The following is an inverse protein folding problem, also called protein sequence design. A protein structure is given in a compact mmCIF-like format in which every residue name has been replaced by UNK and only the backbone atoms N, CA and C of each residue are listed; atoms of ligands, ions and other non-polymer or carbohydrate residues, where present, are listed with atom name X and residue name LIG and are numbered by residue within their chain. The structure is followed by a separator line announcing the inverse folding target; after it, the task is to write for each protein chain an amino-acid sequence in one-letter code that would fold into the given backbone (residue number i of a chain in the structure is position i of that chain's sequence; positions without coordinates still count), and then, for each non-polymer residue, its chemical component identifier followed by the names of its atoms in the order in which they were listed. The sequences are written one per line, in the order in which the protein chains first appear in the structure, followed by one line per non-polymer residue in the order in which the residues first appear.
data_IF_839590964452
#
_entry.id   IF_839590964452
#
_cell.length_a   1.000
_cell.length_b   1.000
_cell.length_c   1.000
_cell.angle_alpha   90.00
_cell.angle_beta   90.00
_cell.angle_gamma   90.00
#
_symmetry.space_group_name_H-M   'P 1'
#
loop_
_entity.id
_entity.type
_entity.pdbx_description
1 polymer ?
#
# COMPACT_ATOMS: atom_id res chain seq x y z
N UNK A 1 -16.84 24.09 -15.63
CA UNK A 1 -18.49 23.04 -15.32
C UNK A 1 -18.25 23.44 -13.93
N UNK A 2 -19.63 24.58 -13.95
CA UNK A 2 -19.88 24.72 -12.35
C UNK A 2 -20.68 23.23 -11.76
N UNK A 3 -19.87 22.99 -10.44
CA UNK A 3 -20.19 21.70 -9.61
C UNK A 3 -21.05 22.02 -8.84
N UNK A 4 -22.01 21.32 -8.70
CA UNK A 4 -22.77 21.25 -7.86
C UNK A 4 -22.13 21.24 -6.31
N UNK A 5 -22.08 21.81 -5.08
CA UNK A 5 -21.91 21.89 -3.88
C UNK A 5 -22.49 20.97 -3.30
N UNK A 6 -23.75 20.64 -3.52
CA UNK A 6 -24.69 19.99 -2.08
C UNK A 6 -24.23 18.55 -1.94
N UNK A 7 -23.56 18.29 -2.63
CA UNK A 7 -23.02 16.53 -1.73
C UNK A 7 -22.44 16.59 -0.96
N UNK A 8 -22.09 15.50 -0.63
CA UNK A 8 -21.72 15.05 1.18
C UNK A 8 -20.48 14.58 0.92
N UNK A 9 -19.87 14.60 -0.14
CA UNK A 9 -18.04 14.66 -0.45
C UNK A 9 -17.19 15.87 0.25
N UNK A 10 -17.96 17.04 0.45
CA UNK A 10 -17.21 17.90 1.41
C UNK A 10 -17.30 17.84 3.01
N UNK A 11 -17.97 17.07 3.40
CA UNK A 11 -18.45 16.65 4.84
C UNK A 11 -17.66 15.42 5.40
N UNK A 12 -16.39 14.75 4.79
CA UNK A 12 -15.69 13.33 5.04
C UNK A 12 -14.66 14.47 4.70
N UNK A 13 -13.95 14.23 5.88
CA UNK A 13 -12.27 14.98 6.32
C UNK A 13 -11.62 13.89 6.64
N UNK A 14 -10.09 14.12 6.61
CA UNK A 14 -9.17 13.46 7.22
C UNK A 14 -8.66 13.78 8.71
N UNK A 15 -8.40 13.06 9.60
CA UNK A 15 -7.85 13.63 10.83
C UNK A 15 -6.50 14.00 10.11
N UNK A 16 -6.03 15.74 10.68
CA UNK A 16 -4.43 15.71 10.27
C UNK A 16 -3.13 15.21 11.27
N UNK A 17 -2.11 15.23 10.37
CA UNK A 17 -0.76 14.64 11.02
C UNK A 17 -0.73 15.31 12.43
N UNK A 18 0.05 14.18 13.01
CA UNK A 18 0.44 14.90 14.53
C UNK A 18 2.03 15.64 14.64
N UNK A 19 2.50 16.75 15.43
CA UNK A 19 3.45 17.21 15.38
C UNK A 19 4.74 16.30 15.45
N UNK A 20 4.22 15.05 16.96
CA UNK A 20 4.95 14.09 17.31
C UNK A 20 5.47 13.43 16.16
N UNK A 21 4.81 13.17 15.36
CA UNK A 21 4.78 11.90 14.35
C UNK A 21 5.40 12.33 12.87
N UNK A 22 5.46 13.72 12.58
CA UNK A 22 6.20 14.19 11.69
C UNK A 22 7.50 14.25 12.04
N UNK A 23 7.58 15.11 13.18
CA UNK A 23 9.20 15.01 13.47
C UNK A 23 9.75 14.10 13.73
N UNK A 24 9.52 12.99 14.05
CA UNK A 24 10.08 11.80 13.84
C UNK A 24 10.36 11.19 12.06
N UNK A 25 9.52 11.78 11.35
CA UNK A 25 9.90 11.57 10.10
C UNK A 25 10.55 12.73 9.41
N UNK A 26 10.91 13.25 10.19
CA UNK A 26 11.81 14.70 10.03
C UNK A 26 11.21 15.55 8.70
N UNK A 27 9.96 15.81 8.49
CA UNK A 27 8.40 16.58 7.93
C UNK A 27 8.97 17.63 7.89
N UNK A 28 8.94 18.44 6.65
CA UNK A 28 9.07 20.20 6.95
C UNK A 28 7.68 20.51 7.40
N UNK A 29 7.94 21.93 7.85
CA UNK A 29 6.69 22.56 8.77
C UNK A 29 5.75 21.54 10.07
N UNK A 30 6.66 20.69 10.41
CA UNK A 30 6.06 19.74 11.62
C UNK A 30 5.11 20.16 12.45
N UNK A 31 3.81 20.45 12.76
CA UNK A 31 3.24 21.10 13.84
C UNK A 31 1.46 19.92 14.05
N UNK A 32 1.13 20.82 15.08
CA UNK A 32 -0.48 20.42 15.12
C UNK A 32 -1.46 21.08 14.66
N UNK A 33 -2.20 20.93 13.39
CA UNK A 33 -2.96 21.71 12.85
C UNK A 33 -4.04 21.57 12.93
N UNK A 34 -5.06 22.17 12.52
CA UNK A 34 -6.65 21.71 12.53
C UNK A 34 -7.11 22.36 11.67
N UNK A 35 -7.99 21.28 11.15
CA UNK A 35 -9.48 21.45 10.06
C UNK A 35 -10.13 22.55 9.78
N UNK A 36 -9.90 23.44 11.03
CA UNK A 36 -10.66 25.20 10.96
C UNK A 36 -9.59 26.12 10.14
N UNK A 37 -8.24 26.03 10.69
CA UNK A 37 -7.43 26.59 10.28
C UNK A 37 -6.04 26.48 9.46
N UNK A 38 -5.30 26.18 8.32
CA UNK A 38 -4.29 25.32 8.16
C UNK A 38 -3.57 26.90 8.37
N UNK A 39 -2.38 26.17 9.21
CA UNK A 39 -1.12 27.00 9.31
C UNK A 39 0.11 26.75 8.74
N UNK A 40 0.31 27.97 7.04
CA UNK A 40 1.20 27.65 6.65
C UNK A 40 2.16 28.16 6.36
N UNK A 41 2.99 27.97 5.97
CA UNK A 41 4.88 28.62 6.02
C UNK A 41 4.64 29.92 5.58
N UNK A 42 4.71 31.25 5.69
CA UNK A 42 4.75 32.41 4.78
C UNK A 42 4.81 32.29 3.23
N UNK A 43 5.69 31.87 2.74
CA UNK A 43 5.77 31.16 1.56
C UNK A 43 5.53 30.13 1.06
N UNK A 44 4.49 29.55 1.45
CA UNK A 44 3.65 28.32 1.01
C UNK A 44 3.53 27.86 -0.25
N UNK A 45 2.74 29.17 -0.85
CA UNK A 45 2.57 29.05 -2.86
C UNK A 45 4.03 29.22 -3.18
N UNK A 46 5.15 29.57 -2.39
CA UNK A 46 6.24 29.59 -3.49
C UNK A 46 6.73 28.22 -3.49
N UNK A 47 6.79 27.50 -2.28
CA UNK A 47 7.22 26.37 -1.64
C UNK A 47 6.39 25.08 -2.51
N UNK A 48 5.07 25.60 -2.37
CA UNK A 48 4.02 23.92 -2.96
C UNK A 48 4.14 24.25 -4.69
N UNK A 49 4.20 25.79 -5.12
CA UNK A 49 4.75 26.11 -6.92
C UNK A 49 5.75 25.45 -7.00
N UNK A 50 7.25 25.77 -6.31
CA UNK A 50 8.61 25.46 -6.94
C UNK A 50 8.50 23.70 -6.42
N UNK A 51 7.93 23.24 -5.68
CA UNK A 51 7.80 21.94 -5.62
C UNK A 51 6.92 20.89 -6.91
N UNK A 52 6.04 21.58 -7.35
CA UNK A 52 5.21 20.93 -8.30
C UNK A 52 5.93 21.50 -9.68
N UNK A 53 6.83 22.06 -9.46
CA UNK A 53 7.94 22.47 -10.85
C UNK A 53 9.29 21.21 -10.69
N UNK A 54 9.68 20.84 -9.60
CA UNK A 54 10.50 20.13 -9.51
C UNK A 54 10.01 18.45 -9.83
N UNK A 55 8.61 18.15 -9.63
CA UNK A 55 8.06 17.36 -9.96
C UNK A 55 7.64 17.18 -11.33
N UNK A 56 7.44 17.71 -11.97
CA UNK A 56 7.40 18.04 -13.58
C UNK A 56 8.59 17.34 -13.96
N UNK A 57 9.53 18.10 -13.80
CA UNK A 57 10.88 17.85 -14.44
C UNK A 57 11.19 16.42 -13.86
N UNK A 58 11.33 15.60 -13.08
CA UNK A 58 11.39 14.25 -12.24
C UNK A 58 10.68 13.35 -12.56
N UNK A 59 9.47 13.88 -12.81
CA UNK A 59 8.26 12.60 -13.08
C UNK A 59 7.53 12.95 -14.54
N UNK A 60 8.03 12.30 -15.24
CA UNK A 60 7.65 12.50 -16.87
C UNK A 60 6.39 11.91 -16.69
N UNK A 61 5.76 10.71 -16.43
CA UNK A 61 4.62 10.26 -16.65
C UNK A 61 4.21 10.76 -16.22
N UNK A 62 4.23 11.57 -14.53
CA UNK A 62 3.19 12.36 -14.41
C UNK A 62 2.74 13.25 -14.75
N UNK A 63 3.76 14.54 -15.38
CA UNK A 63 3.57 15.33 -16.29
C UNK A 63 2.48 14.63 -17.54
N UNK A 64 2.84 13.93 -18.12
CA UNK A 64 1.91 13.30 -19.18
C UNK A 64 0.67 13.05 -18.96
N UNK A 65 0.12 12.23 -17.91
CA UNK A 65 -1.09 12.30 -16.82
C UNK A 65 -1.78 13.37 -17.09
N UNK A 66 -1.12 14.68 -16.68
CA UNK A 66 -1.78 15.73 -16.59
C UNK A 66 -2.35 16.36 -17.64
N UNK A 67 -1.54 16.22 -18.67
CA UNK A 67 -1.26 17.13 -20.41
C UNK A 67 -2.17 16.15 -21.14
N UNK A 68 -2.46 14.70 -21.00
CA UNK A 68 -3.25 13.99 -22.25
C UNK A 68 -4.66 13.63 -21.96
N UNK A 69 -5.06 14.23 -20.87
CA UNK A 69 -6.45 13.80 -20.00
C UNK A 69 -7.13 14.75 -21.36
N UNK A 70 -7.74 14.20 -21.79
CA UNK A 70 -9.04 14.63 -22.94
C UNK A 70 -10.21 14.69 -22.35
N UNK A 71 -10.79 14.38 -20.73
CA UNK A 71 -11.88 14.37 -19.69
C UNK A 71 -13.10 13.68 -20.23
N UNK A 72 -12.94 12.12 -21.28
CA UNK A 72 -13.73 11.48 -21.84
C UNK A 72 -14.74 11.01 -20.84
N UNK A 73 -14.50 11.02 -19.39
CA UNK A 73 -15.47 10.55 -18.86
C UNK A 73 -15.61 9.17 -18.00
N UNK A 74 -14.67 8.29 -19.10
CA UNK A 74 -14.55 6.83 -19.23
C UNK A 74 -14.09 6.50 -17.55
N UNK A 75 -13.92 6.89 -17.01
CA UNK A 75 -13.40 6.76 -15.19
C UNK A 75 -14.27 7.13 -14.07
N UNK A 76 -15.65 7.86 -14.49
CA UNK A 76 -16.21 8.08 -13.53
C UNK A 76 -17.00 7.38 -12.76
N UNK A 77 -17.70 6.28 -13.73
CA UNK A 77 -18.46 4.91 -13.32
C UNK A 77 -17.74 4.08 -12.57
N UNK A 78 -16.22 3.90 -12.65
CA UNK A 78 -15.60 3.41 -12.12
C UNK A 78 -14.90 3.65 -10.79
N UNK A 79 -15.26 4.85 -10.11
CA UNK A 79 -14.75 5.00 -8.51
C UNK A 79 -15.36 4.42 -8.02
N UNK A 80 -15.87 4.17 -7.26
CA UNK A 80 -16.51 3.63 -6.12
C UNK A 80 -17.07 5.14 -5.15
N UNK A 81 -16.07 6.06 -4.83
CA UNK A 81 -16.27 7.29 -4.09
C UNK A 81 -16.97 8.13 -4.92
N UNK A 82 -17.18 7.96 -6.29
CA UNK A 82 -18.25 8.98 -6.84
C UNK A 82 -19.61 8.32 -6.77
N UNK A 83 -19.17 6.93 -7.29
CA UNK A 83 -20.71 5.75 -7.12
C UNK A 83 -21.31 6.15 -5.89
N UNK A 84 -20.53 5.87 -5.16
CA UNK A 84 -21.24 6.50 -3.06
C UNK A 84 -21.81 7.73 -3.15
N UNK A 85 -21.35 8.68 -3.37
CA UNK A 85 -21.29 10.39 -2.69
C UNK A 85 -22.02 10.93 -4.02
N UNK A 86 -22.20 10.52 -5.29
CA UNK A 86 -22.67 11.40 -6.19
C UNK A 86 -21.63 12.59 -6.64
N UNK A 87 -20.54 12.85 -5.58
CA UNK A 87 -19.74 14.15 -5.84
C UNK A 87 -19.12 13.99 -7.20
N UNK A 88 -19.37 14.89 -8.03
CA UNK A 88 -18.23 15.45 -8.93
C UNK A 88 -17.07 16.01 -8.99
N UNK A 89 -16.44 16.35 -7.80
CA UNK A 89 -15.30 16.21 -7.54
C UNK A 89 -14.77 14.59 -6.89
N UNK A 90 -15.21 14.11 -6.84
CA UNK A 90 -15.03 12.84 -6.62
C UNK A 90 -14.73 11.61 -8.21
N UNK A 91 -15.49 12.18 -9.32
CA UNK A 91 -15.16 11.52 -10.33
C UNK A 91 -13.28 11.71 -10.60
N UNK A 92 -12.70 10.84 -10.96
CA UNK A 92 -11.21 10.33 -11.09
C UNK A 92 -10.69 11.77 -12.40
N UNK A 93 -11.48 11.87 -12.65
CA UNK A 93 -10.80 12.75 -14.31
C UNK A 93 -11.33 14.43 -13.44
N UNK A 94 -12.46 14.43 -12.58
CA UNK A 94 -12.40 16.03 -12.09
C UNK A 94 -11.38 16.32 -10.76
N UNK A 95 -11.63 14.91 -9.92
CA UNK A 95 -10.60 15.34 -9.32
C UNK A 95 -8.68 15.63 -9.59
N UNK A 96 -8.62 14.82 -10.72
CA UNK A 96 -7.43 15.02 -11.61
C UNK A 96 -7.38 16.91 -11.99
N UNK A 97 -8.61 16.95 -12.22
CA UNK A 97 -8.71 18.30 -12.70
C UNK A 97 -8.44 19.51 -11.85
N UNK A 98 -8.62 19.28 -10.17
CA UNK A 98 -8.14 20.35 -9.04
C UNK A 98 -7.01 20.46 -9.48
N UNK A 99 -5.60 19.37 -9.72
CA UNK A 99 -4.36 19.64 -9.54
C UNK A 99 -4.13 20.36 -10.96
N UNK A 100 -4.49 19.97 -12.02
CA UNK A 100 -4.17 20.51 -13.46
C UNK A 100 -4.73 21.95 -13.94
N UNK A 101 -5.83 21.76 -13.25
CA UNK A 101 -5.99 23.71 -13.03
C UNK A 101 -4.96 24.39 -12.07
N UNK A 102 -4.52 24.16 -11.25
CA UNK A 102 -3.02 25.12 -10.83
C UNK A 102 -1.84 24.27 -11.39
N UNK A 103 -1.32 23.63 -12.07
CA UNK A 103 -0.55 23.41 -12.89
C UNK A 103 -0.36 23.85 -14.36
N UNK A 104 -1.84 24.22 -14.34
CA UNK A 104 -2.18 25.01 -16.06
C UNK A 104 -1.56 26.27 -15.96
N UNK A 105 -1.90 27.10 -14.38
CA UNK A 105 -1.91 28.23 -14.36
C UNK A 105 -0.07 29.00 -13.89
N UNK A 106 0.27 27.69 -13.78
CA UNK A 106 1.69 28.29 -13.22
C UNK A 106 2.95 27.32 -14.66
N UNK A 107 2.76 26.70 -15.19
CA UNK A 107 3.59 25.92 -15.59
C UNK A 107 3.15 25.77 -17.36
N UNK A 108 1.90 25.89 -17.83
CA UNK A 108 1.51 26.34 -19.34
C UNK A 108 1.77 27.27 -20.01
N UNK A 109 1.61 27.48 -21.64
CA UNK A 109 1.30 29.36 -21.70
C UNK A 109 0.02 29.12 -22.14
N UNK A 110 -0.98 28.32 -22.35
CA UNK A 110 -2.49 28.80 -22.37
C UNK A 110 -3.22 29.47 -21.04
N UNK A 111 -2.45 28.47 -19.92
CA UNK A 111 -2.95 29.02 -18.62
C UNK A 111 -2.37 30.24 -18.26
N UNK A 112 -1.33 30.43 -18.33
CA UNK A 112 -0.69 32.16 -18.19
C UNK A 112 -1.70 32.95 -18.87
N UNK A 113 -1.67 32.97 -20.18
CA UNK A 113 -2.21 34.29 -21.19
C UNK A 113 -3.45 34.32 -21.51
N UNK A 114 -4.26 32.71 -20.96
CA UNK A 114 -5.51 32.77 -21.09
C UNK A 114 -6.42 32.44 -19.34
N UNK A 115 -5.31 32.31 -17.98
CA UNK A 115 -5.90 32.20 -17.07
C UNK A 115 -7.18 31.74 -17.08
N UNK A 116 -8.63 31.83 -16.42
CA UNK A 116 -9.85 30.49 -15.77
C UNK A 116 -10.40 30.69 -17.66
N UNK A 117 -10.34 31.63 -18.81
CA UNK A 117 -10.81 31.26 -19.66
C UNK A 117 -10.42 29.77 -20.31
N UNK A 118 -9.07 29.49 -19.88
CA UNK A 118 -7.85 28.26 -20.22
C UNK A 118 -8.72 26.94 -19.11
N UNK A 119 -9.41 27.04 -18.22
CA UNK A 119 -9.66 26.81 -17.11
C UNK A 119 -8.45 26.69 -16.05
N UNK A 120 -7.50 27.73 -15.43
CA UNK A 120 -6.29 27.80 -14.66
C UNK A 120 -7.36 28.28 -13.50
N UNK A 121 -6.53 28.09 -12.49
CA UNK A 121 -7.21 28.73 -11.31
C UNK A 121 -5.70 28.64 -10.36
N UNK A 122 -5.73 30.30 -9.57
CA UNK A 122 -4.64 30.40 -8.68
C UNK A 122 -4.85 29.12 -7.63
N UNK A 123 -3.54 29.63 -6.94
CA UNK A 123 -3.43 28.56 -5.72
C UNK A 123 -3.53 29.23 -4.30
N UNK A 124 -4.88 29.19 -4.05
CA UNK A 124 -5.48 29.38 -2.63
C UNK A 124 -5.62 28.51 -1.78
N UNK A 125 -5.91 29.37 -0.33
CA UNK A 125 -6.18 28.35 0.88
C UNK A 125 -7.51 27.49 1.13
N UNK A 126 -8.39 27.94 0.05
CA UNK A 126 -9.36 27.20 -0.38
C UNK A 126 -9.08 26.13 -1.20
N UNK A 127 -8.47 26.54 -2.06
CA UNK A 127 -8.19 25.40 -3.48
C UNK A 127 -7.24 24.41 -2.15
N UNK A 128 -5.99 24.55 -1.53
CA UNK A 128 -5.41 23.33 -0.59
C UNK A 128 -6.53 22.98 0.38
N UNK A 129 -7.71 23.73 0.77
CA UNK A 129 -8.72 22.94 1.89
C UNK A 129 -9.48 21.61 0.64
N UNK A 130 -9.88 22.07 -0.72
CA UNK A 130 -9.97 20.97 -1.41
C UNK A 130 -9.02 19.91 -2.05
N UNK A 131 -7.73 20.26 -1.86
CA UNK A 131 -7.21 18.86 -2.60
C UNK A 131 -7.07 18.18 -1.24
N UNK A 132 -6.81 18.99 -0.16
CA UNK A 132 -7.22 17.96 1.61
C UNK A 132 -8.37 17.08 1.06
N UNK A 133 -9.33 17.80 1.18
CA UNK A 133 -10.64 17.01 1.02
C UNK A 133 -10.94 15.77 0.07
N UNK A 134 -10.60 16.19 -1.50
CA UNK A 134 -10.96 15.41 -2.26
C UNK A 134 -9.49 13.81 -2.90
N UNK A 135 -8.38 14.57 -2.46
CA UNK A 135 -7.27 13.75 -2.78
C UNK A 135 -7.00 12.69 -1.34
N UNK A 136 -7.41 13.39 -0.41
CA UNK A 136 -7.87 12.36 1.02
C UNK A 136 -9.15 11.40 1.28
N UNK A 137 -9.76 11.46 -0.40
CA UNK A 137 -11.34 10.36 -0.57
C UNK A 137 -10.58 9.47 -1.25
N UNK A 138 -9.51 9.28 -1.85
CA UNK A 138 -9.05 8.46 -3.15
C UNK A 138 -8.12 7.42 -2.33
N UNK A 139 -8.45 6.20 -2.48
CA UNK A 139 -8.12 4.85 -1.77
C UNK A 139 -6.68 4.59 -2.31
N UNK A 140 -6.30 5.28 -3.69
CA UNK A 140 -5.31 5.34 -4.74
C UNK A 140 -5.72 4.03 -5.56
N UNK A 141 -6.87 3.01 -5.20
CA UNK A 141 -6.99 1.77 -6.08
C UNK A 141 -6.20 1.65 -7.30
N UNK A 142 -6.09 2.38 -7.81
CA UNK A 142 -6.26 2.08 -9.59
C UNK A 142 -7.54 2.02 -10.57
N UNK A 143 -8.34 1.87 -9.63
CA UNK A 143 -9.32 1.25 -10.68
C UNK A 143 -10.02 2.19 -12.34
N UNK A 144 -9.69 3.44 -11.76
CA UNK A 144 -10.09 4.20 -12.65
C UNK A 144 -9.03 4.43 -13.35
N UNK A 145 -7.67 4.00 -13.51
CA UNK A 145 -6.49 3.71 -13.81
C UNK A 145 -6.18 2.84 -14.90
N UNK A 146 -7.27 1.53 -14.55
CA UNK A 146 -7.01 0.41 -15.51
C UNK A 146 -8.35 0.65 -16.89
N UNK A 147 -9.00 1.27 -16.25
CA UNK A 147 -10.50 1.83 -17.72
C UNK A 147 -10.16 3.03 -18.21
N UNK A 148 -9.03 3.43 -18.19
CA UNK A 148 -8.71 4.78 -18.93
C UNK A 148 -8.33 4.53 -20.55
N UNK A 149 -8.56 5.18 -21.35
CA UNK A 149 -8.28 4.82 -22.42
C UNK A 149 -7.17 5.29 -23.07
N UNK A 150 -6.58 6.42 -22.61
CA UNK A 150 -5.34 7.19 -22.36
C UNK A 150 -4.15 6.16 -21.40
N UNK A 151 -4.46 4.90 -20.73
CA UNK A 151 -3.31 4.92 -19.25
C UNK A 151 -3.07 5.87 -18.25
N UNK A 152 -3.94 6.69 -18.05
CA UNK A 152 -3.65 7.73 -16.69
C UNK A 152 -3.57 6.97 -15.56
N UNK A 153 -2.80 7.18 -15.13
CA UNK A 153 -2.61 6.56 -13.49
C UNK A 153 -3.14 7.73 -12.54
N UNK A 154 -4.39 7.61 -12.60
CA UNK A 154 -4.69 9.33 -11.72
C UNK A 154 -4.60 8.49 -9.92
N UNK A 155 -4.55 7.25 -9.24
CA UNK A 155 -3.40 7.26 -8.08
C UNK A 155 -2.22 8.03 -7.67
N UNK A 156 -1.30 7.86 -9.18
CA UNK A 156 0.12 8.53 -8.91
C UNK A 156 -0.42 10.15 -9.11
N UNK A 157 -1.36 10.39 -9.88
CA UNK A 157 -1.30 12.14 -9.27
C UNK A 157 -2.34 12.39 -8.05
N UNK A 158 -2.78 11.24 -7.40
CA UNK A 158 -3.09 11.38 -6.00
C UNK A 158 -1.89 11.35 -5.16
N UNK A 159 -1.17 10.74 -5.26
CA UNK A 159 -0.16 10.33 -4.99
C UNK A 159 0.71 11.58 -4.76
N UNK A 160 1.24 12.28 -5.58
CA UNK A 160 1.98 13.05 -5.84
C UNK A 160 0.99 14.43 -5.42
N UNK A 161 -0.35 14.55 -5.28
CA UNK A 161 -0.55 16.05 -5.32
C UNK A 161 -0.64 16.08 -3.72
N UNK A 162 -0.45 14.94 -2.79
CA UNK A 162 -0.65 14.94 -1.51
C UNK A 162 1.25 15.23 -0.98
N UNK A 163 1.98 14.65 -1.61
CA UNK A 163 3.10 14.85 -1.39
C UNK A 163 3.23 16.36 -1.58
N UNK A 164 3.02 16.87 -2.53
CA UNK A 164 3.11 17.95 -2.58
C UNK A 164 2.38 18.71 -1.56
N UNK A 165 0.78 18.64 -0.86
CA UNK A 165 0.19 19.07 0.30
C UNK A 165 1.31 18.99 1.09
N UNK A 166 2.14 17.72 1.46
CA UNK A 166 3.72 17.50 2.59
C UNK A 166 4.17 18.34 2.63
N UNK A 167 4.50 18.68 1.37
CA UNK A 167 5.66 20.25 1.45
C UNK A 167 5.78 21.64 2.22
N UNK A 168 4.20 21.75 2.19
CA UNK A 168 3.74 22.65 3.22
C UNK A 168 3.45 22.57 4.56
N UNK A 169 3.27 21.29 4.97
CA UNK A 169 3.10 20.73 6.45
C UNK A 169 1.76 20.19 6.50
N UNK A 170 1.26 19.80 5.54
CA UNK A 170 -0.24 19.37 5.29
C UNK A 170 -0.34 17.75 5.16
N UNK A 171 -0.96 16.72 6.02
CA UNK A 171 -0.71 15.27 6.08
C UNK A 171 -1.70 14.68 7.09
N UNK A 172 -1.76 13.72 6.47
CA UNK A 172 -2.80 12.90 7.45
C UNK A 172 -2.61 12.33 8.62
N UNK A 173 -3.05 11.93 9.71
CA UNK A 173 -2.70 11.44 10.87
C UNK A 173 -2.48 9.72 10.80
N UNK A 174 -2.96 8.60 10.56
CA UNK A 174 -2.68 7.92 9.62
C UNK A 174 -1.28 6.86 9.55
N UNK A 175 -1.40 7.78 8.83
CA UNK A 175 -0.10 7.25 7.19
C UNK A 175 1.30 7.88 8.63
N UNK A 176 1.22 8.83 8.59
CA UNK A 176 2.24 9.85 9.94
C UNK A 176 2.48 9.08 10.59
N UNK A 177 1.63 8.56 11.57
CA UNK A 177 1.89 7.57 12.68
C UNK A 177 2.52 6.01 12.48
N UNK A 178 1.88 5.63 11.37
CA UNK A 178 2.44 4.38 11.00
C UNK A 178 3.64 4.57 10.29
N UNK A 179 3.93 5.41 9.25
CA UNK A 179 5.48 5.77 9.24
C UNK A 179 6.24 5.79 10.11
N UNK A 180 6.12 6.87 11.06
CA UNK A 180 6.75 7.02 12.27
C UNK A 180 7.22 5.71 13.39
N UNK A 181 6.11 5.09 13.46
CA UNK A 181 6.03 3.70 14.19
C UNK A 181 7.75 3.21 13.58
N UNK A 182 6.84 2.61 12.37
CA UNK A 182 8.33 1.68 11.44
C UNK A 182 9.85 2.43 11.27
N UNK A 183 9.64 3.79 11.58
CA UNK A 183 11.13 4.00 11.65
C UNK A 183 11.88 4.53 13.26
N UNK A 184 10.89 3.85 14.19
CA UNK A 184 10.95 3.81 15.72
C UNK A 184 11.38 1.95 15.76
N UNK A 185 11.17 1.26 15.30
CA UNK A 185 10.43 0.10 15.95
C UNK A 185 10.36 -0.76 14.79
N UNK A 186 10.70 -0.71 13.67
CA UNK A 186 10.12 -1.31 12.39
C UNK A 186 8.86 -1.91 11.95
N UNK A 187 8.29 -1.61 12.64
CA UNK A 187 6.74 -2.11 12.47
C UNK A 187 5.77 -1.07 12.53
N UNK A 188 4.38 -1.09 12.01
CA UNK A 188 3.34 -0.59 11.94
C UNK A 188 2.67 -0.21 13.22
N UNK A 189 2.87 -0.56 14.45
CA UNK A 189 2.47 -0.93 15.52
C UNK A 189 2.86 -0.51 16.50
N UNK A 190 4.03 -0.06 16.23
CA UNK A 190 4.93 0.28 17.33
C UNK A 190 5.44 -0.51 18.63
N UNK A 191 5.23 -1.77 18.50
CA UNK A 191 5.67 -2.89 18.70
C UNK A 191 7.20 -3.37 19.34
N UNK A 192 7.64 -2.56 20.65
CA UNK A 192 8.69 -2.64 20.98
C UNK A 192 9.76 -4.04 20.93
N UNK A 193 10.69 -4.23 20.59
CA UNK A 193 11.23 -5.61 20.77
C UNK A 193 10.77 -6.72 21.72
N UNK A 194 10.89 -6.74 22.82
CA UNK A 194 10.69 -7.14 23.88
C UNK A 194 8.96 -8.04 23.97
N UNK A 195 8.16 -6.84 23.38
CA UNK A 195 6.81 -7.16 23.35
C UNK A 195 6.49 -8.11 22.31
N UNK A 196 7.11 -7.82 21.32
CA UNK A 196 7.59 -8.59 19.25
C UNK A 196 7.89 -10.14 20.39
N UNK A 197 8.38 -10.29 21.00
CA UNK A 197 9.05 -11.74 21.10
C UNK A 197 8.42 -12.43 21.97
N UNK A 198 7.17 -11.60 23.20
CA UNK A 198 6.63 -12.01 23.85
C UNK A 198 5.48 -12.49 22.97
N UNK A 199 5.16 -12.00 21.67
CA UNK A 199 4.38 -12.67 21.15
C UNK A 199 4.27 -13.45 20.17
N UNK A 200 5.61 -14.02 19.72
CA UNK A 200 6.01 -15.43 19.46
C UNK A 200 5.80 -16.19 20.30
N UNK A 201 6.33 -16.14 21.33
CA UNK A 201 6.05 -17.02 22.61
C UNK A 201 4.75 -17.24 23.10
N UNK A 202 3.40 -16.73 22.93
CA UNK A 202 2.48 -16.63 23.21
C UNK A 202 1.77 -17.84 21.74
N UNK A 203 1.87 -17.44 20.50
CA UNK A 203 1.60 -18.03 19.37
C UNK A 203 2.68 -19.53 19.40
N UNK A 204 3.83 -19.62 19.61
CA UNK A 204 4.27 -21.04 20.40
C UNK A 204 3.19 -21.80 20.75
N UNK A 205 2.83 -21.44 22.18
CA UNK A 205 2.07 -22.19 23.11
C UNK A 205 0.79 -22.44 22.79
N UNK A 206 -0.01 -21.40 22.04
CA UNK A 206 -0.80 -21.82 21.33
C UNK A 206 -1.18 -23.01 20.45
N UNK A 207 -0.18 -23.10 19.64
CA UNK A 207 0.38 -24.10 18.93
C UNK A 207 0.51 -25.34 19.42
N UNK A 208 1.42 -25.12 20.38
CA UNK A 208 1.37 -26.48 21.20
C UNK A 208 -0.10 -26.88 21.77
N UNK A 209 -0.53 -26.14 22.44
CA UNK A 209 -2.06 -26.72 22.66
C UNK A 209 -2.85 -27.20 21.69
N UNK A 210 -3.08 -26.05 20.28
CA UNK A 210 -3.61 -26.94 19.68
C UNK A 210 -3.09 -28.56 19.04
N UNK A 211 -2.11 -28.18 18.60
CA UNK A 211 -1.25 -29.48 18.02
C UNK A 211 -0.88 -30.22 18.44
N UNK A 212 -0.42 -30.46 19.97
CA UNK A 212 0.02 -31.17 20.56
C UNK A 212 1.51 -30.97 20.37
N UNK A 213 2.14 -30.14 19.28
CA UNK A 213 4.00 -30.29 19.01
C UNK A 213 4.10 -29.35 19.24
N UNK A 214 5.53 -29.23 19.69
CA UNK A 214 6.45 -27.55 19.68
C UNK A 214 6.53 -27.36 18.17
N UNK A 215 6.07 -26.43 17.90
CA UNK A 215 6.42 -25.44 16.54
C UNK A 215 6.50 -24.24 17.00
N UNK A 216 8.08 -24.01 16.78
CA UNK A 216 8.64 -22.76 16.87
C UNK A 216 8.76 -21.53 15.87
N UNK A 217 8.30 -20.62 16.31
CA UNK A 217 8.74 -19.36 15.25
C UNK A 217 9.77 -18.48 15.45
N UNK A 218 11.41 -18.98 14.92
CA UNK A 218 12.86 -18.55 15.07
C UNK A 218 12.27 -16.58 14.87
N UNK A 219 13.44 -16.04 15.45
CA UNK A 219 13.42 -14.89 15.64
C UNK A 219 15.18 -14.56 15.75
N UNK A 220 15.76 -13.94 14.38
CA UNK A 220 16.87 -13.25 14.42
C UNK A 220 17.99 -14.43 14.21
N UNK A 221 17.65 -15.78 14.04
CA UNK A 221 18.57 -16.45 14.13
C UNK A 221 19.66 -16.24 12.49
N UNK A 222 21.10 -16.39 12.66
CA UNK A 222 21.77 -16.26 11.61
C UNK A 222 21.45 -17.57 10.60
N UNK A 223 21.62 -17.42 9.38
CA UNK A 223 21.98 -18.32 7.93
C UNK A 223 20.72 -19.26 8.11
N UNK A 224 19.56 -18.62 8.34
CA UNK A 224 18.05 -19.09 8.57
C UNK A 224 18.19 -19.16 6.56
N UNK A 225 17.41 -19.80 6.15
CA UNK A 225 17.07 -19.79 4.36
C UNK A 225 16.56 -18.97 4.06
N UNK A 226 15.70 -18.66 4.77
CA UNK A 226 15.08 -17.60 4.29
C UNK A 226 14.49 -16.39 5.25
N UNK A 227 14.03 -15.25 5.42
CA UNK A 227 13.39 -14.35 6.18
C UNK A 227 12.82 -13.79 6.30
N UNK A 228 11.61 -14.61 6.85
CA UNK A 228 9.99 -14.16 6.90
C UNK A 228 9.28 -12.75 6.99
N UNK A 229 9.21 -12.09 5.61
CA UNK A 229 8.38 -10.53 6.69
C UNK A 229 6.88 -10.43 6.57
N UNK A 230 6.31 -10.30 7.08
CA UNK A 230 4.78 -10.73 6.83
C UNK A 230 4.60 -8.91 7.71
N UNK A 231 3.06 -8.56 7.25
CA UNK A 231 2.74 -7.12 7.81
C UNK A 231 2.12 -7.43 9.42
N UNK A 232 2.94 -6.21 9.84
CA UNK A 232 2.87 -6.31 11.55
C UNK A 232 1.65 -6.44 12.37
N UNK A 233 0.20 -6.56 11.41
CA UNK A 233 -1.05 -6.91 12.18
C UNK A 233 -0.53 -8.27 11.86
N UNK A 234 0.07 -9.26 11.70
CA UNK A 234 -0.16 -10.86 11.88
C UNK A 234 0.45 -11.08 12.99
N UNK A 235 1.43 -10.25 13.70
CA UNK A 235 1.71 -10.63 15.17
C UNK A 235 1.18 -10.17 16.03
N UNK A 236 0.26 -9.81 16.20
CA UNK A 236 -1.15 -8.85 17.02
C UNK A 236 -2.14 -8.98 16.86
N UNK A 237 -2.92 -8.98 15.60
CA UNK A 237 -4.02 -8.57 15.57
C UNK A 237 -4.94 -9.84 15.57
N UNK A 238 -6.32 -9.82 16.49
CA UNK A 238 -6.78 -10.98 16.70
C UNK A 238 -7.32 -11.61 15.45
N UNK A 239 -7.68 -11.16 14.41
CA UNK A 239 -8.06 -11.14 13.61
C UNK A 239 -7.15 -11.92 11.77
N UNK A 240 -5.78 -11.72 12.25
CA UNK A 240 -4.50 -12.05 11.63
C UNK A 240 -3.57 -12.85 12.33
N UNK A 241 -3.95 -13.10 13.83
CA UNK A 241 -2.78 -14.13 14.62
C UNK A 241 -2.96 -15.84 13.99
N UNK A 242 -4.02 -16.06 13.81
CA UNK A 242 -4.35 -17.30 13.01
C UNK A 242 -3.32 -17.69 11.63
N UNK A 243 -3.21 -16.15 10.96
CA UNK A 243 -2.36 -16.18 9.62
C UNK A 243 -1.03 -16.53 9.93
N UNK A 244 -0.44 -15.86 10.94
CA UNK A 244 1.32 -16.38 11.51
C UNK A 244 1.03 -17.58 11.69
N UNK A 245 0.04 -18.26 12.66
CA UNK A 245 0.27 -19.94 13.34
C UNK A 245 -0.01 -20.68 11.63
N UNK A 246 -0.84 -20.38 11.16
CA UNK A 246 -0.79 -21.03 9.97
C UNK A 246 0.51 -21.71 8.68
N UNK A 247 1.15 -20.08 8.77
CA UNK A 247 2.17 -20.03 8.05
C UNK A 247 3.42 -20.96 9.00
N UNK A 248 3.72 -21.01 10.50
CA UNK A 248 4.45 -21.72 11.46
C UNK A 248 4.14 -23.21 11.14
N UNK A 249 2.86 -23.43 11.08
CA UNK A 249 2.46 -24.78 10.77
C UNK A 249 3.21 -25.33 9.67
N UNK A 250 2.76 -24.72 8.44
CA UNK A 250 3.31 -25.09 7.57
C UNK A 250 4.86 -24.97 7.17
N UNK A 251 5.19 -24.06 7.85
CA UNK A 251 7.08 -24.24 7.57
C UNK A 251 7.85 -25.26 8.58
N UNK A 252 7.21 -25.46 9.50
CA UNK A 252 7.37 -27.20 10.56
C UNK A 252 7.41 -27.74 9.86
N UNK A 253 5.89 -28.13 8.72
CA UNK A 253 5.44 -29.35 8.26
C UNK A 253 6.68 -29.83 7.19
N UNK A 254 7.14 -28.87 5.87
CA UNK A 254 7.94 -29.06 5.38
C UNK A 254 9.18 -29.03 5.99
N UNK A 255 9.72 -28.73 7.17
CA UNK A 255 11.04 -28.56 6.99
C UNK A 255 11.94 -27.37 6.60
N UNK A 256 11.47 -26.36 6.47
CA UNK A 256 11.68 -24.84 6.24
C UNK A 256 12.53 -24.29 7.43
N UNK A 257 13.69 -23.96 7.31
CA UNK A 257 14.77 -23.37 8.32
C UNK A 257 14.22 -22.00 7.20
N UNK A 258 14.00 -20.89 8.96
CA UNK A 258 13.32 -19.27 8.47
C UNK A 258 13.61 -18.95 9.55
N UNK A 259 13.23 -17.35 9.72
CA UNK A 259 13.28 -16.28 10.92
C UNK A 259 12.74 -15.09 10.51
N UNK A 260 12.05 -14.41 11.56
CA UNK A 260 11.10 -13.42 11.55
C UNK A 260 12.28 -12.44 12.18
N UNK A 261 12.22 -11.06 12.11
CA UNK A 261 13.19 -10.48 12.36
C UNK A 261 12.17 -9.23 13.79
N UNK A 262 12.86 -8.66 14.42
CA UNK A 262 12.39 -7.39 15.11
C UNK A 262 12.89 -6.23 14.82
N UNK A 263 13.56 -6.57 13.77
CA UNK A 263 14.50 -4.81 13.10
C UNK A 263 13.33 -4.81 12.08
N UNK A 264 12.75 -5.44 11.36
CA UNK A 264 12.60 -5.52 10.33
C UNK A 264 10.92 -6.69 10.46
N UNK A 265 9.89 -6.12 11.07
CA UNK A 265 9.07 -7.25 11.73
C UNK A 265 7.86 -6.06 10.37
N UNK A 266 7.52 -5.17 9.49
CA UNK A 266 6.90 -4.78 8.89
C UNK A 266 7.06 -5.19 6.89
N UNK A 267 6.09 -5.92 6.31
CA UNK A 267 6.55 -6.19 4.95
C UNK A 267 5.33 -4.87 4.06
N UNK A 268 4.49 -4.36 4.80
CA UNK A 268 3.81 -3.44 4.34
C UNK A 268 4.91 -2.24 4.15
N UNK A 269 4.79 -1.71 3.26
CA UNK A 269 5.37 -0.25 2.68
C UNK A 269 4.36 0.86 2.24
N UNK A 270 4.12 1.53 3.76
CA UNK A 270 2.95 2.43 4.10
C UNK A 270 3.71 3.52 2.93
N UNK A 271 4.75 3.81 2.79
CA UNK A 271 5.52 5.13 2.11
C UNK A 271 4.96 5.21 0.38
N UNK A 272 4.27 3.81 0.22
CA UNK A 272 3.70 3.74 -1.49
C UNK A 272 2.45 4.77 -1.53
N UNK A 273 1.80 5.03 -0.75
CA UNK A 273 0.73 6.08 -0.14
C UNK A 273 1.32 7.43 0.27
N UNK A 274 2.76 7.30 0.72
CA UNK A 274 3.08 8.96 1.47
C UNK A 274 4.14 9.53 0.47
N UNK A 275 5.22 9.16 0.25
CA UNK A 275 6.34 9.45 -0.76
C UNK A 275 7.30 8.46 -1.06
N UNK A 276 7.95 8.75 -2.17
CA UNK A 276 8.87 7.76 -2.78
C UNK A 276 10.51 7.53 -1.95
N UNK A 277 10.68 8.68 -1.12
CA UNK A 277 11.94 8.54 0.20
C UNK A 277 11.17 7.82 0.84
N UNK A 278 9.96 7.52 1.66
CA UNK A 278 9.78 6.32 2.56
C UNK A 278 9.34 5.16 2.22
N UNK A 279 9.04 4.89 0.90
CA UNK A 279 9.26 3.77 0.01
C UNK A 279 10.39 3.37 0.79
N UNK A 280 11.30 3.85 -0.25
CA UNK A 280 12.53 3.60 0.02
C UNK A 280 13.47 3.30 1.02
N UNK A 281 13.63 4.12 2.14
CA UNK A 281 13.92 3.94 3.63
C UNK A 281 13.32 2.49 3.92
N UNK A 282 11.79 2.14 4.15
CA UNK A 282 11.20 1.08 4.70
C UNK A 282 11.93 -0.56 3.84
N UNK A 283 11.79 -0.42 2.45
CA UNK A 283 12.84 -1.27 1.98
C UNK A 283 14.05 -1.23 2.25
N UNK A 284 15.10 -0.21 2.35
CA UNK A 284 16.37 -0.66 2.36
C UNK A 284 16.55 -1.60 4.27
N UNK A 285 15.68 -1.20 4.77
CA UNK A 285 15.60 -2.15 6.56
C UNK A 285 15.15 -3.28 6.06
N UNK A 286 14.67 -3.42 5.49
CA UNK A 286 14.60 -5.41 4.76
C UNK A 286 15.71 -5.54 4.26
N UNK A 287 16.16 -5.28 3.55
CA UNK A 287 17.55 -5.46 2.73
C UNK A 287 18.60 -5.61 3.42
N UNK A 288 18.56 -4.72 4.50
CA UNK A 288 20.03 -4.58 5.28
C UNK A 288 19.71 -5.26 6.47
N UNK A 289 18.28 -5.92 6.57
CA UNK A 289 17.92 -7.07 7.72
C UNK A 289 18.62 -8.64 7.05
N UNK A 290 18.11 -8.60 5.98
CA UNK A 290 18.65 -10.34 5.08
C UNK A 290 20.08 -10.04 5.11
N UNK A 291 20.35 -9.04 4.65
CA UNK A 291 22.19 -8.88 4.79
C UNK A 291 22.61 -9.15 5.81
N UNK A 292 22.53 -9.07 7.25
CA UNK A 292 22.54 -8.98 8.87
C UNK A 292 22.48 -10.46 9.47
N UNK A 293 21.36 -10.97 9.11
CA UNK A 293 21.46 -12.32 9.23
C UNK A 293 21.62 -13.32 8.53
N UNK A 294 22.23 -12.71 6.76
CA UNK A 294 22.90 -13.99 6.22
C UNK A 294 21.57 -14.91 5.56
N UNK A 295 20.61 -14.70 5.29
CA UNK A 295 19.73 -15.33 4.47
C UNK A 295 19.96 -15.39 3.57
N UNK A 296 19.03 -16.84 2.63
CA UNK A 296 18.99 -17.09 1.11
C UNK A 296 18.17 -16.28 0.92
N UNK A 297 16.88 -16.18 0.89
CA UNK A 297 16.19 -15.65 0.31
C UNK A 297 14.71 -14.86 1.27
N UNK A 298 13.82 -14.07 0.76
CA UNK A 298 13.06 -13.47 1.49
C UNK A 298 11.85 -13.86 1.31
N UNK A 299 10.89 -14.07 1.99
CA UNK A 299 9.38 -14.55 1.64
C UNK A 299 8.40 -13.44 2.51
N UNK A 300 7.44 -12.87 1.68
CA UNK A 300 6.54 -12.16 1.71
C UNK A 300 5.64 -12.68 2.33
N UNK A 301 4.63 -11.99 3.47
CA UNK A 301 3.06 -12.32 3.44
C UNK A 301 1.88 -12.15 2.80
N UNK A 302 0.82 -12.22 2.99
CA UNK A 302 -0.12 -11.87 1.85
C UNK A 302 -0.78 -10.50 1.23
N UNK A 303 -0.07 -9.63 2.63
CA UNK A 303 -0.32 -8.06 2.16
C UNK A 303 -0.07 -7.40 0.88
N UNK A 304 -1.49 -6.95 0.63
CA UNK A 304 -1.66 -6.49 -1.06
C UNK A 304 -0.59 -5.17 -1.23
N UNK A 305 -0.64 -4.19 -0.46
CA UNK A 305 0.44 -3.21 -0.72
C UNK A 305 2.47 -3.40 0.13
N UNK A 306 2.59 -4.50 0.39
CA UNK A 306 4.29 -5.27 0.41
C UNK A 306 4.06 -5.85 -0.63
N UNK A 307 2.90 -6.49 -1.26
CA UNK A 307 3.55 -7.47 -2.67
C UNK A 307 4.02 -5.97 -4.13
N UNK A 308 2.77 -4.94 -3.55
CA UNK A 308 2.94 -4.15 -4.77
C UNK A 308 4.43 -3.19 -4.38
N UNK A 309 4.37 -2.93 -3.19
CA UNK A 309 5.60 -2.26 -3.01
C UNK A 309 6.63 -2.91 -2.90
N UNK A 310 7.24 -4.06 -3.25
CA UNK A 310 8.26 -5.11 -3.32
C UNK A 310 8.40 -5.14 -4.70
N UNK A 311 7.55 -5.24 -5.69
CA UNK A 311 7.32 -5.98 -7.09
C UNK A 311 7.52 -4.70 -8.09
N UNK A 312 7.26 -3.19 -7.05
CA UNK A 312 7.01 -2.08 -8.11
C UNK A 312 8.83 -1.80 -8.23
N UNK A 313 9.29 -1.40 -6.56
CA UNK A 313 10.04 -0.34 -6.16
C UNK A 313 11.70 -1.22 -6.12
N UNK A 314 11.50 -2.36 -5.35
CA UNK A 314 12.54 -3.09 -4.21
C UNK A 314 13.85 -3.05 -5.01
N UNK A 315 13.76 -3.65 -6.06
CA UNK A 315 15.18 -3.82 -6.99
C UNK A 315 15.47 -2.40 -7.24
N UNK A 316 15.25 -1.45 -7.38
CA UNK A 316 15.05 0.00 -7.74
C UNK A 316 15.17 1.10 -6.22
N UNK A 317 14.98 0.73 -4.83
CA UNK A 317 15.25 1.45 -3.86
C UNK A 317 16.13 0.94 -2.80
N UNK A 318 16.62 -0.77 -2.91
CA UNK A 318 17.05 -1.23 -2.05
C UNK A 318 18.32 -2.32 -2.83
N UNK A 319 17.67 -2.78 -4.14
CA UNK A 319 18.28 -3.45 -4.73
C UNK A 319 19.56 -3.05 -5.69
N UNK A 320 20.67 -3.88 -6.35
CA UNK A 320 20.30 -5.40 -6.33
C UNK A 320 20.53 -6.35 -5.57
N UNK A 321 19.81 -7.62 -5.83
CA UNK A 321 19.86 -8.24 -4.24
C UNK A 321 20.79 -9.70 -4.79
N UNK A 322 22.04 -9.19 -4.95
CA UNK A 322 23.06 -10.44 -5.34
C UNK A 322 23.91 -11.19 -4.15
N UNK A 323 23.11 -10.67 -2.87
CA UNK A 323 24.01 -11.78 -1.88
C UNK A 323 22.24 -12.79 -1.69
N UNK A 324 21.46 -12.47 -2.16
CA UNK A 324 20.01 -13.67 -2.24
C UNK A 324 20.12 -14.36 -3.12
N UNK A 325 19.56 -15.58 -3.11
CA UNK A 325 19.20 -16.63 -3.99
C UNK A 325 17.70 -16.80 -4.57
N UNK A 326 17.41 -17.06 -5.65
CA UNK A 326 15.64 -17.29 -6.36
C UNK A 326 15.63 -18.60 -6.25
N UNK A 327 16.15 -19.57 -5.64
CA UNK A 327 16.01 -21.26 -5.90
C UNK A 327 15.23 -21.58 -3.93
N UNK A 328 13.57 -22.35 -4.67
CA UNK A 328 13.25 -22.26 -3.22
C UNK A 328 13.94 -23.81 -2.59
N UNK A 329 14.26 -23.78 -1.39
CA UNK A 329 15.09 -24.73 -0.72
C UNK A 329 14.11 -25.39 -0.38
N UNK A 330 13.21 -25.76 -0.81
CA UNK A 330 12.42 -27.26 -0.34
C UNK A 330 11.98 -27.89 -1.36
N UNK A 331 11.90 -26.81 -2.96
CA UNK A 331 11.40 -27.70 -4.11
C UNK A 331 12.31 -27.76 -5.09
N UNK A 332 13.29 -27.00 -4.88
CA UNK A 332 14.30 -26.06 -6.17
C UNK A 332 13.93 -25.87 -6.94
N UNK A 333 12.75 -24.83 -7.01
CA UNK A 333 12.09 -23.94 -8.18
C UNK A 333 13.01 -22.88 -7.89
N UNK A 334 13.78 -22.69 -9.26
CA UNK A 334 13.92 -21.27 -9.82
C UNK A 334 12.85 -19.91 -9.63
N UNK A 335 12.04 -19.26 -8.60
CA UNK A 335 11.14 -18.05 -9.04
C UNK A 335 11.82 -16.79 -9.94
N UNK A 336 13.31 -16.95 -10.57
CA UNK A 336 13.59 -15.71 -11.17
C UNK A 336 13.81 -14.06 -10.45
N UNK A 337 13.66 -14.23 -8.74
CA UNK A 337 13.55 -13.51 -8.08
C UNK A 337 13.56 -13.72 -6.45
N UNK A 338 14.70 -13.35 -5.87
CA UNK A 338 14.44 -13.26 -4.39
C UNK A 338 13.58 -13.06 -3.33
N UNK A 339 12.36 -12.19 -3.85
CA UNK A 339 11.48 -11.86 -2.82
C UNK A 339 10.48 -12.92 -3.60
N UNK A 340 10.19 -13.59 -2.70
CA UNK A 340 8.71 -14.67 -2.89
C UNK A 340 7.56 -14.30 -1.89
N UNK A 341 6.46 -13.89 -2.98
CA UNK A 341 5.26 -13.78 -2.04
C UNK A 341 4.66 -15.25 -1.54
N UNK A 342 3.85 -15.23 -0.41
CA UNK A 342 3.61 -16.51 0.82
C UNK A 342 2.85 -17.50 -0.01
N UNK A 343 1.69 -16.72 -1.03
CA UNK A 343 1.18 -17.63 -2.12
C UNK A 343 1.69 -18.21 -3.18
N UNK A 344 2.58 -17.57 -3.63
CA UNK A 344 3.63 -18.28 -4.80
C UNK A 344 4.22 -19.59 -3.98
N UNK A 345 4.65 -19.27 -3.14
CA UNK A 345 5.82 -20.50 -2.47
C UNK A 345 4.53 -21.86 -2.01
N UNK A 346 3.26 -21.42 -1.61
CA UNK A 346 2.38 -22.36 -1.32
C UNK A 346 2.28 -22.72 -2.47
N UNK A 347 2.07 -22.69 -3.23
CA UNK A 347 1.16 -22.63 -4.75
C UNK A 347 2.57 -23.84 -5.25
N UNK A 348 3.71 -23.28 -5.16
CA UNK A 348 5.06 -24.79 -5.51
C UNK A 348 5.16 -25.48 -4.17
N UNK A 349 4.92 -25.05 -3.72
CA UNK A 349 4.77 -26.41 -2.83
C UNK A 349 3.54 -27.44 -2.68
N UNK A 350 2.67 -27.19 -2.83
CA UNK A 350 1.22 -27.62 -3.65
C UNK A 350 1.88 -28.69 -5.20
N UNK A 351 1.84 -28.02 -6.28
CA UNK A 351 3.32 -28.57 -7.35
C UNK A 351 3.94 -29.50 -7.20
N UNK A 352 5.04 -29.50 -6.10
CA UNK A 352 5.44 -30.29 -5.88
C UNK A 352 5.09 -31.38 -4.78
N UNK A 353 3.86 -31.53 -4.51
CA UNK A 353 3.27 -32.78 -3.20
C UNK A 353 4.18 -32.63 -2.15
N UNK A 354 4.69 -31.37 -1.64
CA UNK A 354 4.84 -30.69 -0.38
C UNK A 354 4.17 -31.19 0.75
N UNK A 355 2.83 -30.65 0.25
CA UNK A 355 1.93 -30.83 1.03
C UNK A 355 0.86 -31.52 1.10
N UNK A 356 0.60 -32.55 2.26
CA UNK A 356 -0.82 -33.21 2.52
C UNK A 356 -1.93 -32.55 2.81
N UNK A 357 -3.01 -32.54 1.53
CA UNK A 357 -4.42 -31.54 1.86
C UNK A 357 -5.22 -32.23 1.76
N UNK A 358 -6.70 -31.93 2.89
CA UNK A 358 -7.25 -32.77 2.99
C UNK A 358 -8.82 -32.18 2.74
N UNK A 359 -8.95 -31.33 1.10
CA UNK A 359 -10.08 -30.30 0.98
C UNK A 359 -11.53 -30.95 1.45
N UNK A 360 -11.79 -31.72 2.15
CA UNK A 360 -12.86 -31.64 3.18
C UNK A 360 -13.02 -31.62 4.28
N UNK A 361 -12.35 -30.82 4.93
CA UNK A 361 -12.15 -30.55 6.34
C UNK A 361 -12.71 -28.96 6.03
N UNK A 362 -12.73 -28.03 4.82
CA UNK A 362 -13.54 -27.18 4.19
C UNK A 362 -14.80 -27.21 3.54
N UNK A 363 -15.42 -28.27 3.49
CA UNK A 363 -16.80 -28.70 3.08
C UNK A 363 -18.12 -27.59 3.77
N UNK A 364 -17.49 -27.29 4.95
CA UNK A 364 -18.96 -26.68 5.89
C UNK A 364 -18.73 -25.42 5.54
N UNK A 365 -17.70 -24.64 4.45
CA UNK A 365 -17.67 -23.08 3.95
C UNK A 365 -17.90 -23.16 2.54
N UNK A 366 -18.50 -21.99 2.19
CA UNK A 366 -19.12 -21.93 0.63
C UNK A 366 -18.23 -20.59 0.68
N UNK A 367 -16.96 -20.78 -0.15
CA UNK A 367 -15.90 -19.59 -0.08
C UNK A 367 -16.07 -19.02 -1.61
N UNK A 368 -15.51 -18.10 -1.59
CA UNK A 368 -15.50 -16.61 -2.48
C UNK A 368 -14.11 -15.87 -2.45
N UNK A 369 -13.37 -16.14 -3.30
CA UNK A 369 -12.34 -14.83 -3.57
C UNK A 369 -12.58 -13.52 -3.60
N UNK A 370 -12.12 -12.45 -3.03
CA UNK A 370 -12.23 -11.38 -3.03
C UNK A 370 -10.85 -10.27 -3.81
N UNK A 371 -10.75 -9.83 -4.91
CA UNK A 371 -9.92 -9.85 -5.32
C UNK A 371 -8.96 -8.72 -4.14
N UNK A 372 -7.52 -8.30 -4.13
CA UNK A 372 -7.33 -7.43 -3.82
C UNK A 372 -6.61 -6.14 -4.86
N UNK A 373 -6.90 -5.02 -4.58
CA UNK A 373 -6.81 -3.91 -5.63
C UNK A 373 -4.95 -4.18 -5.90
N UNK A 374 -4.59 -4.35 -5.01
CA UNK A 374 -2.55 -4.12 -5.03
C UNK A 374 -2.21 -5.51 -5.58
N UNK A 375 -2.38 -6.63 -5.36
CA UNK A 375 -2.19 -7.71 -6.24
C UNK A 375 -2.67 -8.17 -7.32
N UNK A 376 -3.97 -8.10 -7.23
CA UNK A 376 -4.35 -8.26 -8.84
C UNK A 376 -4.28 -7.08 -9.70
N UNK A 377 -4.81 -6.14 -9.53
CA UNK A 377 -4.51 -4.90 -10.62
C UNK A 377 -3.29 -4.56 -10.86
N UNK A 378 -2.62 -3.67 -9.57
CA UNK A 378 -1.67 -3.26 -9.57
C UNK A 378 -0.39 -4.01 -10.12
N UNK A 379 -0.65 -5.34 -9.85
CA UNK A 379 0.66 -6.31 -9.75
C UNK A 379 0.64 -7.56 -10.15
N UNK A 380 -0.32 -8.19 -10.46
CA UNK A 380 -0.52 -9.40 -11.67
C UNK A 380 -0.80 -10.55 -10.71
N UNK A 381 -0.93 -10.93 -9.43
CA UNK A 381 -1.29 -11.88 -8.42
C UNK A 381 -2.44 -12.54 -8.39
N UNK A 382 -3.10 -13.02 -9.97
CA UNK A 382 -4.83 -13.38 -9.72
C UNK A 382 -4.78 -14.79 -10.27
N UNK A 383 -3.80 -15.84 -10.50
CA UNK A 383 -4.49 -16.88 -10.71
C UNK A 383 -3.60 -18.24 -9.39
N UNK A 384 -2.50 -17.47 -9.21
CA UNK A 384 -1.94 -18.37 -7.62
C UNK A 384 -2.79 -18.13 -6.44
N UNK A 385 -3.65 -17.21 -6.21
CA UNK A 385 -4.55 -17.24 -4.84
C UNK A 385 -5.82 -18.61 -5.40
N UNK A 386 -5.98 -18.21 -6.90
CA UNK A 386 -7.30 -19.53 -7.12
C UNK A 386 -6.82 -20.81 -7.19
N UNK A 387 -5.55 -21.05 -7.65
CA UNK A 387 -5.13 -22.11 -7.67
C UNK A 387 -4.81 -22.70 -6.25
N UNK A 388 -4.70 -22.04 -5.20
CA UNK A 388 -4.08 -22.41 -3.75
C UNK A 388 -5.59 -23.16 -3.45
N UNK A 389 -6.63 -22.25 -3.69
CA UNK A 389 -7.84 -22.27 -2.96
C UNK A 389 -8.74 -23.37 -3.58
N UNK A 390 -8.37 -23.51 -5.11
CA UNK A 390 -8.93 -24.60 -5.54
C UNK A 390 -8.64 -26.34 -5.19
N UNK A 391 -6.93 -26.23 -4.62
CA UNK A 391 -6.68 -27.09 -3.97
C UNK A 391 -7.26 -27.61 -2.48
N UNK A 392 -7.86 -26.32 -1.49
CA UNK A 392 -8.10 -26.65 -0.35
C UNK A 392 -9.35 -26.59 -0.25
N UNK A 393 -10.54 -26.41 -1.10
CA UNK A 393 -11.68 -26.37 -0.75
C UNK A 393 -12.24 -26.89 -2.47
N UNK A 394 -13.52 -27.89 -1.72
CA UNK A 394 -14.48 -28.45 -2.59
C UNK A 394 -15.67 -27.23 -2.97
N UNK A 395 -15.60 -26.23 -2.21
CA UNK A 395 -17.04 -25.65 -2.33
C UNK A 395 -16.36 -24.07 -2.97
N UNK A 396 -15.28 -23.81 -3.40
CA UNK A 396 -14.84 -22.91 -4.14
C UNK A 396 -15.77 -22.19 -4.80
N UNK A 397 -16.41 -20.80 -4.91
CA UNK A 397 -17.18 -20.22 -5.96
C UNK A 397 -16.68 -18.56 -6.26
N UNK A 398 -16.03 -18.50 -8.20
CA UNK A 398 -15.39 -17.23 -8.76
C UNK A 398 -16.16 -16.43 -8.34
N UNK A 399 -15.83 -15.34 -8.60
CA UNK A 399 -16.44 -13.79 -8.30
C UNK A 399 -16.99 -13.48 -10.16
N UNK A 400 -18.01 -12.93 -9.69
CA UNK A 400 -18.39 -12.24 -10.94
C UNK A 400 -17.46 -11.78 -11.67
N UNK A 401 -16.82 -11.86 -13.46
CA UNK A 401 -15.21 -11.87 -13.45
C UNK A 401 -15.66 -10.35 -14.13
N UNK A 402 -16.32 -9.35 -13.97
CA UNK A 402 -16.79 -7.85 -14.05
C UNK A 402 -16.71 -6.97 -13.07
N UNK A 403 -16.24 -7.77 -11.87
CA UNK A 403 -16.10 -7.08 -10.38
C UNK A 403 -14.97 -8.24 -9.69
N UNK A 404 -14.12 -9.07 -10.42
CA UNK A 404 -12.92 -10.11 -9.57
C UNK A 404 -11.98 -9.59 -10.70
N UNK A 405 -10.53 -10.19 -10.25
CA UNK A 405 -9.29 -10.06 -10.88
C UNK A 405 -9.19 -8.00 -10.83
N UNK A 406 -8.48 -8.07 -12.12
CA UNK A 406 -8.46 -6.32 -12.56
C UNK A 406 -9.65 -5.48 -12.56
N UNK A 407 -10.49 -6.02 -12.81
CA UNK A 407 -12.00 -4.91 -12.41
C UNK A 407 -12.69 -5.44 -10.95
N UNK A 408 -11.58 -5.42 -9.87
CA UNK A 408 -12.34 -5.61 -8.72
C UNK A 408 -12.39 -4.44 -7.86
N UNK A 409 -13.30 -4.63 -6.91
CA UNK A 409 -13.99 -3.25 -6.23
C UNK A 409 -12.57 -3.01 -5.01
N UNK A 410 -12.65 -2.11 -4.83
CA UNK A 410 -12.30 -1.13 -3.69
C UNK A 410 -12.35 -1.91 -2.71
N UNK A 411 -12.07 -2.47 -1.47
CA UNK A 411 -12.54 -2.58 -0.09
C UNK A 411 -12.70 -1.66 0.98
N UNK A 412 -12.14 -0.25 0.08
CA UNK A 412 -11.76 0.71 0.84
C UNK A 412 -10.69 1.26 1.67
N UNK A 413 -9.91 0.29 2.23
CA UNK A 413 -8.70 0.24 3.31
C UNK A 413 -7.76 0.54 2.87
N UNK A 414 -7.62 1.15 1.31
CA UNK A 414 -6.48 1.46 0.62
C UNK A 414 -5.94 2.77 0.91
N UNK A 415 -4.62 3.55 0.49
CA UNK A 415 -4.22 4.97 0.39
C UNK A 415 -4.24 5.36 1.71
N UNK A 416 -3.25 4.69 2.37
CA UNK A 416 -3.50 5.38 3.84
C UNK A 416 -4.48 5.81 4.69
N UNK A 417 -5.79 5.12 4.22
CA UNK A 417 -6.90 5.89 4.54
C UNK A 417 -7.85 4.79 5.50
N UNK A 418 -7.42 4.54 6.64
CA UNK A 418 -8.45 3.30 7.58
C UNK A 418 -9.67 4.12 7.32
N UNK A 419 -10.85 3.05 7.73
CA UNK A 419 -11.93 3.85 7.95
C UNK A 419 -12.01 4.63 9.47
N UNK A 420 -10.78 4.47 10.58
CA UNK A 420 -11.12 5.45 11.33
C UNK A 420 -10.22 6.78 11.19
N UNK A 421 -9.87 6.94 9.81
CA UNK A 421 -9.32 8.36 9.85
C UNK A 421 -10.20 9.41 8.98
N UNK A 422 -11.88 8.90 9.08
CA UNK A 422 -12.68 9.45 8.25
C UNK A 422 -13.53 9.93 9.44
N UNK A 423 -13.42 11.34 9.55
CA UNK A 423 -14.25 12.01 10.33
C UNK A 423 -16.49 11.85 9.66
#
# INVERSE_FOLDING_TARGET
MNIDESFPGKDYKCWLSKKKDTDVMELPFSKDNTLEEFELPPDWKEIFISKLGEFRKKYRSWQLYLDICVRCGACADKCHYFIGTQDPKNMPMARAELLRSVYRKYYTISGKLFGELAGARELTKEVLEEFYTYYYQCSQCRRCSYFCPYGIDTAEITAMCRELMTAVGISTKYITEVIAKVYMTGNNLGLMPKAFLKTLEMAEEELKEETGVDIKIPCNVKGADVLLIVPSAEFFGPEHWNTQMGWAKMFHHIGLSYTVSTYASEGGNFGIFFSHNDVKKILQRIAEEAKRLGVKMIIGGECGHMWRGWHQYMNTAAGPFDFLETTSPITGTDFGTPLVHICEFTEDLMKHNKLKLDKSRNDKYKVVFADSCNPARAMGLIETPRNILKQVCNNYVEMDPEKSKEKCYCCGSGGGLLTGEIM
#
